data_IF_105056020556
#
_entry.id   IF_105056020556
#
_cell.length_a   1.000
_cell.length_b   1.000
_cell.length_c   1.000
_cell.angle_alpha   90.00
_cell.angle_beta   90.00
_cell.angle_gamma   90.00
#
_symmetry.space_group_name_H-M   'P 1'
#
loop_
_entity.id
_entity.type
_entity.pdbx_description
1 polymer ?
#
# COMPACT_ATOMS: atom_id res chain seq x y z
N UNK A 1 15.44 -5.93 -80.89
CA UNK A 1 16.50 -6.42 -79.91
C UNK A 1 15.27 -6.14 -78.31
N UNK A 2 14.72 -7.06 -77.69
CA UNK A 2 14.12 -6.94 -77.07
C UNK A 2 13.89 -6.89 -75.45
N UNK A 3 14.05 -5.57 -75.35
CA UNK A 3 14.15 -4.72 -73.51
C UNK A 3 13.52 -5.60 -72.97
N UNK A 4 14.18 -6.39 -71.68
CA UNK A 4 13.09 -7.14 -70.53
C UNK A 4 13.25 -6.00 -69.42
N UNK A 5 12.30 -5.11 -69.47
CA UNK A 5 12.38 -4.49 -67.76
C UNK A 5 12.16 -5.54 -66.89
N UNK A 6 12.98 -5.65 -65.67
CA UNK A 6 13.10 -6.60 -64.89
C UNK A 6 12.26 -5.82 -63.74
N UNK A 7 11.28 -6.03 -63.48
CA UNK A 7 10.38 -5.20 -61.84
C UNK A 7 11.09 -6.16 -61.14
N UNK A 8 11.99 -5.46 -59.90
CA UNK A 8 12.19 -5.24 -58.82
C UNK A 8 11.01 -5.71 -58.12
N UNK A 9 10.26 -6.35 -57.31
CA UNK A 9 9.49 -6.64 -56.12
C UNK A 9 10.01 -6.48 -54.96
N UNK A 10 10.09 -5.28 -54.72
CA UNK A 10 10.52 -5.02 -53.43
C UNK A 10 9.68 -5.54 -52.26
N UNK A 11 9.57 -7.19 -51.62
CA UNK A 11 8.71 -7.19 -50.63
C UNK A 11 8.76 -6.73 -49.37
N UNK A 12 8.19 -5.83 -48.86
CA UNK A 12 8.03 -5.59 -47.49
C UNK A 12 7.69 -6.53 -46.59
N UNK A 13 8.89 -7.01 -46.03
CA UNK A 13 9.31 -7.91 -44.88
C UNK A 13 8.60 -7.15 -43.34
N UNK A 14 6.81 -7.13 -43.38
CA UNK A 14 6.62 -7.11 -41.83
C UNK A 14 7.40 -7.73 -41.23
N UNK A 15 8.26 -7.56 -40.75
CA UNK A 15 9.52 -8.20 -39.32
C UNK A 15 8.22 -7.61 -38.38
N UNK A 16 8.43 -8.94 -37.50
CA UNK A 16 7.69 -9.06 -36.70
C UNK A 16 8.36 -8.11 -35.33
N UNK A 17 7.81 -6.77 -35.62
CA UNK A 17 8.28 -4.95 -34.35
C UNK A 17 7.39 -6.40 -33.63
N UNK A 18 8.31 -6.70 -32.05
CA UNK A 18 8.03 -6.65 -31.21
C UNK A 18 7.46 -5.44 -30.55
N UNK A 19 6.03 -5.39 -30.05
CA UNK A 19 5.86 -4.04 -29.35
C UNK A 19 6.35 -3.52 -28.48
N UNK A 20 7.07 -2.93 -28.24
CA UNK A 20 7.93 -2.26 -26.85
C UNK A 20 7.54 -2.45 -25.82
N UNK A 21 7.97 -3.25 -25.02
CA UNK A 21 8.02 -3.33 -23.76
C UNK A 21 7.61 -2.25 -22.67
N UNK A 22 6.28 -2.05 -21.50
CA UNK A 22 6.30 -0.74 -20.81
C UNK A 22 7.62 -0.69 -20.06
N UNK A 23 7.77 0.48 -19.43
CA UNK A 23 8.97 1.50 -18.96
C UNK A 23 8.45 0.73 -17.53
N UNK A 24 9.60 0.43 -16.90
CA UNK A 24 9.53 0.33 -15.04
C UNK A 24 8.51 1.23 -14.32
N UNK A 25 7.44 1.45 -13.87
CA UNK A 25 7.03 2.27 -13.37
C UNK A 25 6.47 2.56 -11.70
N UNK A 26 5.93 3.85 -11.15
CA UNK A 26 5.86 3.76 -9.70
C UNK A 26 4.79 4.71 -9.96
N UNK A 27 3.33 3.91 -9.37
CA UNK A 27 2.00 4.81 -9.11
C UNK A 27 2.14 5.03 -7.98
N UNK A 28 2.23 6.70 -7.70
CA UNK A 28 2.69 8.07 -7.00
C UNK A 28 1.78 7.71 -5.96
N UNK A 29 0.23 7.36 -6.33
CA UNK A 29 -1.03 7.16 -5.61
C UNK A 29 -1.06 6.20 -4.47
N UNK A 30 -0.58 4.82 -5.21
CA UNK A 30 -0.79 3.86 -4.40
C UNK A 30 0.63 2.94 -4.04
N UNK A 31 1.72 3.67 -5.01
CA UNK A 31 2.90 2.96 -4.32
C UNK A 31 3.12 1.74 -5.09
N UNK A 32 2.63 1.58 -5.94
CA UNK A 32 2.69 0.22 -6.48
C UNK A 32 3.88 0.60 -7.73
N UNK A 33 4.84 -0.28 -7.47
CA UNK A 33 5.91 -0.71 -8.31
C UNK A 33 5.52 -1.60 -9.54
N UNK A 34 6.10 -1.33 -10.83
CA UNK A 34 5.66 -2.84 -11.86
C UNK A 34 7.10 -2.28 -12.63
N UNK A 35 7.72 -3.68 -12.90
CA UNK A 35 9.09 -4.05 -13.25
C UNK A 35 8.96 -4.81 -14.54
N UNK A 36 8.71 -4.17 -15.77
CA UNK A 36 9.09 -4.84 -16.82
C UNK A 36 10.16 -5.13 -17.65
N UNK A 37 11.20 -4.66 -17.07
CA UNK A 37 12.35 -4.67 -17.98
C UNK A 37 13.34 -6.12 -18.01
N UNK A 38 13.12 -6.76 -16.94
CA UNK A 38 13.96 -8.44 -16.49
C UNK A 38 12.78 -9.24 -15.96
N UNK A 39 12.99 -10.18 -15.73
CA UNK A 39 12.39 -11.41 -15.27
C UNK A 39 12.83 -11.95 -14.31
N UNK A 40 14.57 -11.66 -14.01
CA UNK A 40 14.80 -12.02 -12.70
C UNK A 40 14.63 -11.21 -11.63
N UNK A 41 14.34 -11.47 -10.48
CA UNK A 41 13.21 -11.07 -9.32
C UNK A 41 14.47 -10.56 -8.46
N UNK A 42 16.18 -11.02 -7.96
CA UNK A 42 16.70 -10.35 -7.85
C UNK A 42 17.39 -8.44 -8.11
N UNK A 43 17.06 -8.54 -9.81
CA UNK A 43 17.19 -7.34 -10.41
C UNK A 43 16.35 -6.49 -10.71
N UNK A 44 14.97 -7.45 -10.67
CA UNK A 44 13.82 -6.38 -9.85
C UNK A 44 13.54 -5.77 -8.81
N UNK A 45 13.92 -6.42 -7.49
CA UNK A 45 14.48 -5.76 -6.49
C UNK A 45 14.64 -4.67 -6.67
N UNK A 46 16.11 -4.95 -6.91
CA UNK A 46 17.44 -3.08 -7.18
C UNK A 46 16.48 -2.50 -7.94
N UNK A 47 16.09 -2.62 -8.86
CA UNK A 47 15.24 -1.33 -9.49
C UNK A 47 13.82 -1.01 -9.27
N UNK A 48 13.10 -2.03 -8.33
CA UNK A 48 12.31 -1.31 -7.48
C UNK A 48 12.34 -0.31 -6.17
N UNK A 49 13.67 -1.04 -5.31
CA UNK A 49 14.33 -0.55 -4.61
C UNK A 49 14.44 1.40 -4.98
N UNK A 50 15.00 1.40 -6.20
CA UNK A 50 15.52 2.56 -7.13
C UNK A 50 14.17 3.54 -7.12
N UNK A 51 13.53 3.20 -7.39
CA UNK A 51 11.92 3.60 -7.71
C UNK A 51 11.16 4.00 -6.32
N UNK A 52 11.14 3.35 -5.25
CA UNK A 52 10.64 3.56 -3.91
C UNK A 52 12.01 4.45 -2.78
N UNK A 53 13.65 5.13 -3.60
CA UNK A 53 13.99 5.50 -3.55
C UNK A 53 14.73 5.04 -1.78
N UNK A 54 14.01 3.55 -1.64
CA UNK A 54 14.71 3.45 -0.18
C UNK A 54 14.05 1.59 -0.39
N UNK A 55 13.40 1.19 0.05
CA UNK A 55 13.19 -0.53 -0.14
C UNK A 55 12.25 -0.52 -0.35
N UNK A 56 11.58 -1.60 -1.26
CA UNK A 56 10.12 -2.28 -1.79
C UNK A 56 10.14 -3.75 -1.26
N UNK A 57 8.98 -3.79 -1.24
CA UNK A 57 8.14 -5.14 -1.23
C UNK A 57 7.80 -6.22 -2.10
N UNK A 58 8.57 -7.54 -1.96
CA UNK A 58 7.56 -8.24 -3.65
C UNK A 58 6.47 -8.39 -2.98
N UNK A 59 5.22 -8.10 -4.19
CA UNK A 59 4.27 -8.63 -3.89
C UNK A 59 3.45 -10.03 -5.00
N UNK A 60 4.02 -10.91 -3.70
CA UNK A 60 3.86 -12.43 -4.46
C UNK A 60 2.83 -12.54 -4.75
N UNK A 61 1.47 -12.37 -4.16
CA UNK A 61 -0.02 -12.98 -5.03
C UNK A 61 -0.40 -12.62 -5.70
N UNK A 62 -0.12 -10.66 -5.87
CA UNK A 62 -0.07 -10.21 -7.02
C UNK A 62 0.51 -10.61 -8.57
N UNK A 63 1.53 -11.02 -8.11
CA UNK A 63 2.56 -11.62 -9.73
C UNK A 63 1.87 -12.66 -9.58
N UNK A 64 1.64 -14.08 -9.04
CA UNK A 64 1.46 -15.11 -9.33
C UNK A 64 -0.32 -15.36 -9.78
N UNK A 65 -1.39 -13.81 -9.28
CA UNK A 65 -2.07 -13.63 -10.18
C UNK A 65 -2.34 -13.39 -11.36
N UNK A 66 -1.00 -12.01 -11.41
CA UNK A 66 -0.65 -11.97 -12.93
C UNK A 66 -0.18 -12.98 -14.17
N UNK A 67 0.53 -13.61 -13.54
CA UNK A 67 0.94 -15.40 -14.21
C UNK A 67 -0.29 -15.81 -14.31
N UNK A 68 -1.06 -16.00 -13.47
CA UNK A 68 -2.53 -16.64 -13.87
C UNK A 68 -3.33 -16.04 -14.94
N UNK A 69 -3.52 -14.98 -14.62
CA UNK A 69 -3.88 -13.92 -15.94
C UNK A 69 -3.40 -13.78 -17.47
N UNK A 70 -1.80 -13.99 -17.58
CA UNK A 70 -1.10 -14.38 -18.93
C UNK A 70 -1.51 -15.55 -19.24
N UNK A 71 -1.88 -16.98 -18.39
CA UNK A 71 -1.46 -17.86 -19.11
C UNK A 71 -3.08 -18.24 -19.89
N UNK A 72 -4.14 -17.81 -18.92
CA UNK A 72 -5.62 -17.72 -19.39
C UNK A 72 -5.70 -16.48 -20.95
N UNK A 73 -5.15 -15.65 -20.72
CA UNK A 73 -5.26 -14.47 -22.14
C UNK A 73 -3.37 -14.12 -22.37
N UNK A 74 -2.88 -14.87 -23.43
CA UNK A 74 -1.76 -14.52 -23.35
C UNK A 74 -1.15 -13.28 -24.18
N UNK A 75 -2.37 -12.41 -25.12
CA UNK A 75 -2.30 -11.35 -25.40
C UNK A 75 -2.24 -10.02 -24.65
N UNK A 76 -2.18 -10.42 -23.43
CA UNK A 76 -2.26 -9.48 -22.19
C UNK A 76 -0.66 -9.42 -21.41
N UNK A 77 -0.02 -9.92 -22.49
CA UNK A 77 1.88 -9.75 -21.89
C UNK A 77 1.90 -8.26 -21.69
N UNK A 78 1.44 -6.94 -22.63
CA UNK A 78 2.07 -6.06 -22.15
C UNK A 78 1.12 -5.32 -20.61
N UNK A 79 0.27 -5.68 -20.37
CA UNK A 79 -0.88 -5.70 -18.95
C UNK A 79 -0.27 -5.79 -17.37
N UNK A 80 0.10 -7.55 -17.73
CA UNK A 80 0.32 -8.28 -16.50
C UNK A 80 1.72 -9.52 -17.03
N UNK A 81 2.56 -9.07 -17.98
CA UNK A 81 4.36 -9.42 -17.32
C UNK A 81 4.97 -8.30 -16.96
N UNK A 82 4.61 -8.33 -15.76
CA UNK A 82 5.81 -7.17 -14.75
C UNK A 82 5.64 -8.19 -13.75
N UNK A 83 7.21 -7.89 -12.52
CA UNK A 83 6.87 -8.13 -10.98
C UNK A 83 6.35 -7.42 -10.07
N UNK A 84 5.17 -7.35 -9.39
CA UNK A 84 5.30 -6.38 -8.76
C UNK A 84 5.80 -5.92 -7.39
N UNK A 85 6.42 -4.82 -7.21
CA UNK A 85 6.79 -4.55 -5.77
C UNK A 85 5.65 -3.20 -5.15
N UNK A 86 5.71 -2.93 -3.51
CA UNK A 86 5.35 -1.84 -3.18
C UNK A 86 5.72 -1.29 -1.73
N UNK A 87 5.98 -0.40 -2.47
CA UNK A 87 6.51 0.92 -1.49
C UNK A 87 5.74 1.05 -0.46
N UNK A 88 4.74 1.29 0.34
CA UNK A 88 4.33 1.22 1.36
C UNK A 88 4.18 0.19 2.44
N UNK A 89 4.57 0.25 3.25
CA UNK A 89 4.71 -0.52 4.42
C UNK A 89 3.65 -1.54 4.77
N UNK A 90 2.19 -0.63 4.76
CA UNK A 90 1.07 -0.85 4.98
C UNK A 90 0.39 -2.04 4.40
N UNK A 91 0.45 -1.76 2.82
CA UNK A 91 0.15 -2.05 1.89
C UNK A 91 0.76 -3.00 1.16
N UNK A 92 2.16 -3.27 1.31
CA UNK A 92 2.79 -4.13 1.31
C UNK A 92 2.31 -5.79 1.97
N UNK A 93 2.17 -5.62 3.60
CA UNK A 93 1.46 -6.13 4.67
C UNK A 93 0.32 -6.53 4.33
N UNK A 94 -0.50 -6.03 3.89
CA UNK A 94 -2.04 -6.28 3.15
C UNK A 94 -1.43 -6.91 2.21
N UNK A 95 -0.83 -6.69 0.94
CA UNK A 95 -0.26 -7.67 -0.02
C UNK A 95 0.17 -9.16 0.25
N UNK A 96 0.38 -9.19 1.68
CA UNK A 96 0.70 -10.91 1.80
C UNK A 96 2.57 -10.94 2.27
N UNK A 97 3.08 -9.57 1.97
CA UNK A 97 4.54 -9.20 2.08
C UNK A 97 4.79 -9.51 3.59
N UNK A 98 5.48 -11.12 4.07
CA UNK A 98 5.62 -11.34 5.53
C UNK A 98 6.75 -10.56 6.29
N UNK A 99 7.84 -9.66 5.41
CA UNK A 99 8.75 -8.78 6.16
C UNK A 99 7.92 -7.90 6.33
N UNK A 100 7.35 -7.40 5.39
CA UNK A 100 6.54 -6.10 6.10
C UNK A 100 5.27 -6.02 6.87
N UNK A 101 5.06 -7.31 7.09
CA UNK A 101 3.75 -7.44 7.95
C UNK A 101 4.52 -7.41 9.61
N UNK A 102 5.60 -8.04 9.45
CA UNK A 102 6.54 -8.36 10.45
C UNK A 102 6.91 -6.70 10.93
N UNK A 103 7.49 -5.80 9.66
CA UNK A 103 7.44 -4.63 10.59
C UNK A 103 6.35 -3.74 10.64
N UNK A 104 5.27 -3.94 10.22
CA UNK A 104 4.13 -3.06 10.46
C UNK A 104 3.98 -3.43 11.10
N UNK A 105 3.66 -4.68 12.32
CA UNK A 105 2.95 -5.15 13.48
C UNK A 105 4.08 -4.55 14.61
N UNK A 106 5.26 -4.64 13.90
CA UNK A 106 6.64 -4.02 15.20
C UNK A 106 5.97 -2.67 15.48
N UNK A 107 6.14 -1.79 14.36
CA UNK A 107 6.21 0.01 14.21
C UNK A 107 4.74 0.12 15.07
N UNK A 108 3.45 -0.70 14.56
CA UNK A 108 2.34 -0.41 15.27
C UNK A 108 2.21 -0.64 17.03
N UNK A 109 3.03 -1.94 16.85
CA UNK A 109 2.95 -2.27 18.62
C UNK A 109 3.97 -1.25 19.50
N UNK A 110 4.99 -0.56 18.79
CA UNK A 110 5.68 0.35 19.32
C UNK A 110 4.86 1.45 19.40
N UNK A 111 4.32 2.34 18.23
CA UNK A 111 3.63 3.37 18.33
C UNK A 111 2.21 3.32 19.33
N UNK A 112 1.25 2.53 19.64
CA UNK A 112 0.32 2.27 20.37
C UNK A 112 1.34 2.27 22.15
N UNK A 113 2.46 1.48 22.20
CA UNK A 113 2.79 1.98 23.63
C UNK A 113 3.34 3.20 23.93
N UNK A 114 3.74 3.73 22.91
CA UNK A 114 4.11 5.70 23.26
C UNK A 114 2.81 5.97 23.18
N UNK A 115 1.11 5.72 22.74
CA UNK A 115 0.10 6.50 22.61
C UNK A 115 -0.73 6.22 24.20
N UNK A 116 -0.29 5.19 25.17
CA UNK A 116 -0.74 4.26 25.96
C UNK A 116 0.26 5.44 26.99
N UNK A 117 1.28 6.14 26.93
CA UNK A 117 2.53 6.99 28.04
C UNK A 117 1.51 7.77 28.01
N UNK A 118 0.95 8.82 26.62
CA UNK A 118 0.47 9.78 26.72
C UNK A 118 -0.81 9.77 27.08
N UNK A 119 -1.81 9.29 27.05
CA UNK A 119 -3.38 8.76 26.74
C UNK A 119 -3.76 9.18 28.66
N UNK A 120 -2.91 8.65 29.46
CA UNK A 120 -3.18 9.00 31.11
C UNK A 120 -3.07 10.51 31.22
N UNK A 121 -2.25 11.13 31.26
CA UNK A 121 -1.65 12.58 31.00
C UNK A 121 -2.83 13.60 30.31
N UNK A 122 -3.57 12.96 29.10
CA UNK A 122 -4.78 13.99 28.21
C UNK A 122 -5.54 13.56 29.27
N UNK A 123 -6.10 12.45 29.58
CA UNK A 123 -7.37 11.89 30.67
C UNK A 123 -7.40 13.26 31.89
N UNK A 124 -6.69 12.58 32.37
CA UNK A 124 -6.07 13.72 33.65
C UNK A 124 -6.80 15.00 33.67
N UNK A 125 -5.96 15.76 32.50
CA UNK A 125 -5.96 17.31 31.72
C UNK A 125 -7.61 17.57 31.76
N UNK A 126 -8.26 16.66 30.81
CA UNK A 126 -9.21 16.64 30.29
C UNK A 126 -10.06 16.31 31.53
N UNK A 127 -10.05 15.82 32.79
CA UNK A 127 -11.16 15.33 33.88
C UNK A 127 -10.86 16.66 34.67
N UNK A 128 -9.36 17.14 34.64
CA UNK A 128 -9.23 18.72 35.79
C UNK A 128 -10.11 19.64 34.08
N UNK A 129 -10.66 19.83 33.89
CA UNK A 129 -10.90 20.54 32.79
C UNK A 129 -12.46 20.29 32.93
N UNK A 130 -12.47 19.26 33.25
CA UNK A 130 -14.76 18.88 33.39
C UNK A 130 -14.81 19.61 34.49
N UNK A 131 -13.89 19.27 36.03
CA UNK A 131 -14.35 19.62 36.96
C UNK A 131 -14.40 20.89 37.47
N UNK A 132 -13.77 21.89 36.29
CA UNK A 132 -14.00 23.67 36.16
C UNK A 132 -14.82 23.93 35.48
N UNK A 133 -15.36 23.30 34.35
CA UNK A 133 -16.09 23.73 33.43
C UNK A 133 -17.37 23.10 32.82
N UNK A 134 -17.84 22.13 33.45
CA UNK A 134 -18.86 21.10 33.79
C UNK A 134 -18.68 19.96 32.76
N UNK A 135 -18.16 19.91 31.82
CA UNK A 135 -18.27 18.99 30.72
C UNK A 135 -16.84 19.30 30.22
N UNK A 136 -16.26 18.32 29.39
CA UNK A 136 -15.21 17.77 28.67
C UNK A 136 -15.35 17.05 27.33
N UNK A 137 -15.06 16.65 26.22
CA UNK A 137 -14.88 16.05 25.44
C UNK A 137 -13.76 15.88 24.36
N UNK A 138 -13.12 15.08 23.99
CA UNK A 138 -11.66 14.51 23.11
C UNK A 138 -11.75 13.53 22.59
N UNK A 139 -11.05 13.44 21.23
CA UNK A 139 -11.04 12.42 20.78
C UNK A 139 -9.21 11.80 20.42
N UNK A 140 -8.84 10.75 20.38
CA UNK A 140 -7.53 10.28 20.10
C UNK A 140 -7.28 9.10 18.95
N UNK A 141 -6.90 9.93 17.71
CA UNK A 141 -6.63 8.54 16.63
C UNK A 141 -5.65 7.84 17.30
N UNK A 142 -5.68 6.32 16.89
CA UNK A 142 -4.92 5.51 17.47
C UNK A 142 -4.27 5.07 16.27
N UNK A 143 -3.02 4.45 16.69
CA UNK A 143 -1.76 4.12 14.72
C UNK A 143 -2.45 3.47 14.15
N UNK A 144 -3.97 2.30 14.36
CA UNK A 144 -4.09 1.68 13.28
C UNK A 144 -5.12 2.01 12.41
N UNK A 145 -5.75 3.74 12.79
CA UNK A 145 -6.80 4.47 12.47
C UNK A 145 -8.31 4.55 13.14
N UNK A 146 -8.16 3.79 13.77
CA UNK A 146 -9.70 3.59 15.07
C UNK A 146 -9.11 5.18 16.07
N UNK A 147 -10.46 5.34 16.13
CA UNK A 147 -11.13 6.54 16.84
C UNK A 147 -11.27 5.89 18.11
N UNK A 148 -10.94 6.72 19.21
CA UNK A 148 -11.23 6.80 20.68
C UNK A 148 -12.09 8.16 20.57
N UNK A 149 -13.00 8.32 21.20
CA UNK A 149 -14.10 9.60 21.68
C UNK A 149 -13.98 9.22 23.15
N UNK A 150 -14.24 10.45 24.05
CA UNK A 150 -14.52 10.33 25.21
C UNK A 150 -15.04 11.54 25.36
N UNK A 151 -15.95 11.46 26.95
CA UNK A 151 -16.33 12.36 27.18
C UNK A 151 -16.64 12.78 28.90
N UNK A 152 -16.52 13.87 29.57
CA UNK A 152 -16.07 13.53 30.74
C UNK A 152 -17.06 14.53 31.68
N UNK A 153 -17.74 14.38 32.81
CA UNK A 153 -18.56 15.27 33.43
C UNK A 153 -18.20 15.60 34.71
N UNK A 154 -18.58 16.92 35.08
CA UNK A 154 -18.05 17.55 36.69
C UNK A 154 -17.63 16.79 37.53
N UNK A 155 -18.49 15.58 37.74
CA UNK A 155 -18.72 14.78 38.58
C UNK A 155 -17.24 13.73 38.31
N UNK A 156 -16.65 13.50 37.36
CA UNK A 156 -15.90 12.72 36.75
C UNK A 156 -16.06 11.34 36.18
N UNK A 157 -17.40 11.46 35.95
CA UNK A 157 -18.21 9.83 35.56
C UNK A 157 -17.40 10.38 33.91
N UNK A 158 -17.36 9.14 32.90
CA UNK A 158 -17.00 9.21 32.00
C UNK A 158 -17.24 8.26 31.00
N UNK A 159 -17.90 8.62 29.90
CA UNK A 159 -18.26 7.54 28.35
C UNK A 159 -16.85 7.71 27.79
N UNK A 160 -16.98 6.23 27.24
CA UNK A 160 -15.58 6.40 26.28
C UNK A 160 -16.51 5.34 25.03
N UNK A 161 -15.67 6.07 23.76
CA UNK A 161 -16.45 5.15 22.71
C UNK A 161 -15.31 4.71 21.96
N UNK A 162 -14.93 3.80 21.06
CA UNK A 162 -14.06 3.37 20.41
C UNK A 162 -15.18 3.29 18.82
N UNK A 163 -14.06 3.63 17.89
CA UNK A 163 -14.88 3.16 16.06
C UNK A 163 -13.62 2.75 15.52
N UNK A 164 -14.00 1.81 14.87
CA UNK A 164 -13.16 1.04 13.48
C UNK A 164 -13.86 0.67 12.66
N UNK A 165 -13.18 0.41 11.92
CA UNK A 165 -13.85 -0.24 10.14
C UNK A 165 -14.83 -1.48 10.88
N UNK A 166 -14.54 -1.85 11.85
CA UNK A 166 -15.75 -3.00 12.77
C UNK A 166 -16.96 -2.74 13.28
N UNK A 167 -17.28 -1.57 13.63
CA UNK A 167 -18.25 -0.78 14.27
C UNK A 167 -17.69 -0.05 15.35
N UNK A 168 -18.33 0.42 16.41
CA UNK A 168 -18.65 1.21 17.23
C UNK A 168 -19.16 0.72 19.01
N UNK A 169 -18.46 0.73 19.50
CA UNK A 169 -18.56 0.51 20.68
C UNK A 169 -18.75 1.65 21.87
N UNK A 170 -19.52 1.69 23.11
CA UNK A 170 -19.56 2.94 23.77
C UNK A 170 -19.73 2.48 25.19
N UNK A 171 -19.09 2.45 26.10
CA UNK A 171 -19.18 2.59 27.52
C UNK A 171 -19.06 3.73 28.81
N UNK A 172 -20.37 3.54 29.09
CA UNK A 172 -20.08 4.92 30.32
C UNK A 172 -19.95 4.07 31.99
N UNK A 173 -19.40 5.02 32.40
CA UNK A 173 -19.42 4.74 33.87
C UNK A 173 -20.76 4.58 34.76
#
# INVERSE_FOLDING_TARGET
MRNILILAFVTFLFGCTERARPADEIDHESGLVKIFSTKNLNAAQDRADILCSKKSYYVKALHESNLMHLRNNPSDVYFFDYIPFQCDLKAAANGGNSEAKALYDKNLTDAYRKLEESKRSQYEAHKAYAKKHGVDSYSIVNPDGSIEAHTIDSNGDACHSTVSIFGGETVCD
#
